data_IF_287697242694
#
_entry.id   IF_287697242694
#
_cell.length_a   1.000
_cell.length_b   1.000
_cell.length_c   1.000
_cell.angle_alpha   90.00
_cell.angle_beta   90.00
_cell.angle_gamma   90.00
#
_symmetry.space_group_name_H-M   'P 1'
#
loop_
_entity.id
_entity.type
_entity.pdbx_description
1 polymer ?
#
# COMPACT_ATOMS: atom_id res chain seq x y z
N UNK A 1 -8.55 18.41 -23.94
CA UNK A 1 -9.38 19.29 -22.99
C UNK A 1 -8.34 19.98 -22.04
N UNK A 2 -6.97 19.83 -21.59
CA UNK A 2 -5.95 20.32 -21.10
C UNK A 2 -4.71 20.43 -22.07
N UNK A 3 -4.65 20.40 -23.05
CA UNK A 3 -3.84 20.89 -24.41
C UNK A 3 -3.57 22.35 -24.59
N UNK A 4 -2.59 22.70 -24.19
CA UNK A 4 -2.21 24.34 -24.98
C UNK A 4 -0.90 24.81 -25.84
N UNK A 5 -0.44 25.24 -26.22
CA UNK A 5 0.57 25.81 -26.86
C UNK A 5 1.72 25.99 -26.17
N UNK A 6 2.72 24.99 -26.08
CA UNK A 6 3.75 25.59 -24.95
C UNK A 6 5.06 25.43 -26.32
N UNK A 7 5.95 26.76 -26.73
CA UNK A 7 6.77 26.94 -27.29
C UNK A 7 6.36 26.34 -28.65
N UNK A 8 5.36 26.78 -29.65
CA UNK A 8 4.74 26.32 -30.91
C UNK A 8 4.51 24.73 -31.02
N UNK A 9 5.00 23.92 -29.89
CA UNK A 9 3.82 22.66 -29.67
C UNK A 9 2.70 22.66 -29.08
N UNK A 10 2.00 21.90 -29.35
CA UNK A 10 0.36 21.18 -28.69
C UNK A 10 1.39 20.29 -27.60
N UNK A 11 0.78 20.67 -25.93
CA UNK A 11 1.40 20.19 -25.08
C UNK A 11 0.09 19.82 -24.37
N UNK A 12 -0.18 18.40 -23.36
CA UNK A 12 -1.01 17.89 -22.26
C UNK A 12 -0.41 18.25 -21.06
N UNK A 13 -0.96 19.34 -20.08
CA UNK A 13 -0.14 19.45 -18.93
C UNK A 13 -0.54 18.13 -18.12
N UNK A 14 -1.68 17.71 -18.17
CA UNK A 14 -1.71 16.06 -17.18
C UNK A 14 -1.97 14.80 -18.25
N UNK A 15 -0.05 14.46 -18.42
CA UNK A 15 0.06 13.07 -19.33
C UNK A 15 -0.43 11.88 -18.48
N UNK A 16 -1.61 11.66 -19.29
CA UNK A 16 -2.28 9.83 -18.74
C UNK A 16 -1.98 9.21 -19.80
N UNK A 17 -2.77 7.46 -19.01
CA UNK A 17 -2.33 6.68 -19.58
C UNK A 17 -2.33 6.57 -21.37
N UNK A 18 -3.70 6.87 -21.66
CA UNK A 18 -4.16 6.85 -22.51
C UNK A 18 -2.78 7.70 -23.53
N UNK A 19 -2.29 8.81 -23.06
CA UNK A 19 -1.43 9.42 -24.22
C UNK A 19 0.42 8.80 -23.97
N UNK A 20 0.49 7.50 -23.10
CA UNK A 20 1.57 6.30 -23.10
C UNK A 20 0.78 5.31 -24.27
N UNK A 21 -0.43 4.70 -24.01
CA UNK A 21 -0.85 3.75 -24.64
C UNK A 21 -0.53 3.68 -26.04
N UNK A 22 -0.03 5.24 -27.00
CA UNK A 22 0.09 5.20 -28.42
C UNK A 22 1.50 4.32 -29.05
N UNK A 23 2.18 3.97 -27.69
CA UNK A 23 3.51 3.26 -27.78
C UNK A 23 3.92 2.52 -26.76
N UNK A 24 2.70 2.28 -25.48
CA UNK A 24 3.44 1.23 -24.46
C UNK A 24 1.97 0.74 -24.40
N UNK A 25 1.33 0.03 -25.13
CA UNK A 25 0.02 -0.75 -25.03
C UNK A 25 -0.17 -1.78 -23.80
N UNK A 26 0.65 -2.55 -23.74
CA UNK A 26 1.09 -3.83 -23.01
C UNK A 26 0.92 -3.50 -22.02
N UNK A 27 1.65 -2.32 -21.25
CA UNK A 27 2.15 -1.75 -20.09
C UNK A 27 1.11 -0.84 -19.26
N UNK A 28 0.25 -0.50 -20.17
CA UNK A 28 -1.08 0.59 -19.97
C UNK A 28 -2.29 -0.77 -19.44
N UNK A 29 -2.16 -1.46 -20.16
CA UNK A 29 -2.81 -2.72 -20.10
C UNK A 29 -3.28 -3.39 -19.11
N UNK A 30 -1.48 -3.62 -18.50
CA UNK A 30 -1.65 -4.48 -17.15
C UNK A 30 -1.85 -3.70 -16.30
N UNK A 31 -1.47 -2.22 -16.35
CA UNK A 31 -1.82 -1.32 -14.90
C UNK A 31 -3.22 -1.34 -14.97
N UNK A 32 -4.16 -0.86 -15.96
CA UNK A 32 -5.31 -0.58 -15.83
C UNK A 32 -6.33 -1.14 -14.90
N UNK A 33 -6.30 -2.71 -14.53
CA UNK A 33 -6.96 -3.23 -13.50
C UNK A 33 -6.00 -3.82 -12.50
N UNK A 34 -5.01 -2.70 -12.05
CA UNK A 34 -4.16 -2.82 -10.80
C UNK A 34 -4.77 -2.39 -9.71
N UNK A 35 -4.41 -2.59 -8.39
CA UNK A 35 -4.93 -1.56 -7.11
C UNK A 35 -4.02 -0.15 -7.32
N UNK A 36 -3.43 -0.04 -7.86
CA UNK A 36 -2.68 1.32 -8.05
C UNK A 36 -3.71 2.39 -9.26
N UNK A 37 -3.87 1.98 -10.00
CA UNK A 37 -4.77 2.27 -11.19
C UNK A 37 -6.02 2.61 -10.54
N UNK A 38 -6.66 1.97 -9.63
CA UNK A 38 -7.99 1.84 -9.26
C UNK A 38 -7.97 2.54 -7.97
N UNK A 39 -7.00 2.92 -7.22
CA UNK A 39 -6.37 3.57 -5.71
C UNK A 39 -7.41 4.26 -5.70
N UNK A 40 -7.59 5.70 -6.16
CA UNK A 40 -9.02 6.27 -5.92
C UNK A 40 -10.12 6.02 -5.79
N UNK A 41 -10.42 4.84 -6.44
CA UNK A 41 -11.52 4.13 -6.63
C UNK A 41 -11.85 3.55 -5.19
N UNK A 42 -11.01 2.60 -4.69
CA UNK A 42 -10.86 2.14 -3.48
C UNK A 42 -11.24 3.15 -2.13
N UNK A 43 -10.77 4.14 -2.14
CA UNK A 43 -11.21 5.12 -1.12
C UNK A 43 -12.19 5.90 -2.00
N UNK A 44 -12.83 6.06 -2.75
CA UNK A 44 -13.87 6.72 -2.99
C UNK A 44 -15.40 6.15 -2.86
N UNK A 45 -15.57 4.63 -3.68
CA UNK A 45 -16.33 3.72 -3.80
C UNK A 45 -16.39 2.61 -2.47
N UNK A 46 -15.70 2.41 -2.00
CA UNK A 46 -15.90 1.52 -0.45
C UNK A 46 -16.22 2.28 0.40
N UNK A 47 -17.68 2.47 1.07
CA UNK A 47 -18.08 3.17 1.97
C UNK A 47 -17.20 3.41 3.09
N UNK A 48 -16.91 1.95 3.37
CA UNK A 48 -15.65 1.89 5.02
C UNK A 48 -14.44 2.88 4.80
N UNK A 49 -13.50 2.47 3.57
CA UNK A 49 -12.37 3.73 3.41
C UNK A 49 -13.03 5.42 3.45
N UNK A 50 -14.23 5.28 2.67
CA UNK A 50 -14.71 7.14 2.70
C UNK A 50 -15.60 7.31 4.33
N UNK A 51 -15.37 6.58 4.68
CA UNK A 51 -15.86 6.68 6.52
C UNK A 51 -14.40 7.29 6.93
N UNK A 52 -13.26 6.38 7.07
CA UNK A 52 -12.01 6.11 7.50
C UNK A 52 -11.22 7.62 6.96
N UNK A 53 -11.28 7.86 5.80
CA UNK A 53 -10.98 9.39 5.56
C UNK A 53 -11.55 10.07 5.67
N UNK A 54 -13.11 10.09 6.00
CA UNK A 54 -13.41 11.76 6.21
C UNK A 54 -13.42 11.91 7.99
N UNK A 55 -13.52 10.70 8.87
CA UNK A 55 -12.98 10.66 9.98
C UNK A 55 -11.52 10.88 10.30
N UNK A 56 -10.46 10.54 9.38
CA UNK A 56 -8.70 10.53 9.76
C UNK A 56 -9.14 12.45 9.26
N UNK A 57 -9.27 12.57 8.33
CA UNK A 57 -9.19 14.19 7.97
C UNK A 57 -10.53 15.06 8.66
N UNK A 58 -11.23 15.42 9.32
CA UNK A 58 -11.86 15.85 10.19
C UNK A 58 -11.42 16.57 10.56
N UNK A 59 -12.00 17.81 10.92
CA UNK A 59 -11.75 19.03 12.00
C UNK A 59 -12.73 18.96 12.89
N UNK A 60 -11.63 19.05 13.92
CA UNK A 60 -12.01 18.48 16.02
C UNK A 60 -12.06 20.67 16.36
N UNK A 61 -13.71 20.43 16.92
CA UNK A 61 -13.33 21.84 17.84
C UNK A 61 -14.13 21.29 19.47
N UNK A 62 -13.74 22.12 20.00
CA UNK A 62 -14.37 22.33 21.73
C UNK A 62 -15.81 23.39 20.97
N UNK A 63 -17.20 22.64 21.30
CA UNK A 63 -18.08 23.97 21.45
C UNK A 63 -18.87 23.34 22.47
N UNK A 64 -19.43 24.29 23.18
CA UNK A 64 -19.97 24.42 24.60
C UNK A 64 -19.38 23.11 25.60
N UNK A 65 -18.03 23.10 26.08
CA UNK A 65 -17.66 21.69 26.76
C UNK A 65 -17.48 20.36 25.79
N UNK A 66 -18.36 20.26 24.48
CA UNK A 66 -18.36 19.11 24.22
C UNK A 66 -17.31 19.03 22.65
N UNK A 67 -16.03 17.35 22.45
CA UNK A 67 -15.58 17.79 21.45
C UNK A 67 -16.56 17.35 20.24
N UNK A 68 -16.55 18.43 18.91
CA UNK A 68 -17.58 18.91 18.30
C UNK A 68 -16.44 17.88 17.02
N UNK A 69 -16.95 17.39 15.78
CA UNK A 69 -16.04 16.81 14.31
C UNK A 69 -17.05 17.37 13.21
N UNK A 70 -16.31 18.05 12.40
CA UNK A 70 -16.89 18.39 10.82
C UNK A 70 -16.10 17.22 9.85
N UNK A 71 -16.82 16.76 8.82
CA UNK A 71 -15.80 15.84 7.67
C UNK A 71 -14.87 17.11 7.27
N UNK A 72 -13.88 16.15 6.78
CA UNK A 72 -12.52 16.99 6.53
C UNK A 72 -12.61 17.84 5.28
N UNK A 73 -12.36 18.82 5.08
CA UNK A 73 -12.35 19.51 3.52
C UNK A 73 -11.81 18.97 2.23
N UNK A 74 -12.57 19.29 1.35
CA UNK A 74 -11.42 18.53 -0.15
C UNK A 74 -9.93 18.41 -0.24
N UNK A 75 -9.66 19.90 0.18
CA UNK A 75 -8.04 20.34 0.08
C UNK A 75 -7.59 19.24 1.30
N UNK A 76 -8.22 18.95 2.60
CA UNK A 76 -7.28 17.97 3.30
C UNK A 76 -7.52 16.36 3.16
N UNK A 77 -8.75 16.07 2.52
CA UNK A 77 -8.76 14.68 1.45
C UNK A 77 -7.35 14.38 0.44
N UNK A 78 -7.72 15.93 -0.39
CA UNK A 78 -6.37 16.07 -1.22
C UNK A 78 -5.22 15.68 -1.11
N UNK A 79 -4.34 16.57 -0.11
CA UNK A 79 -3.40 16.94 0.72
C UNK A 79 -2.85 15.04 1.37
N UNK A 80 -3.94 14.91 1.99
CA UNK A 80 -3.80 13.42 2.88
C UNK A 80 -4.15 12.65 2.00
N UNK A 81 -5.15 11.51 1.83
CA UNK A 81 -4.80 10.50 1.27
C UNK A 81 -5.08 10.61 -0.17
N UNK A 82 -5.34 11.07 -0.83
CA UNK A 82 -5.36 11.37 -2.18
C UNK A 82 -4.20 11.84 -3.24
N UNK A 83 -3.09 12.26 -2.24
CA UNK A 83 -1.92 13.01 -2.43
C UNK A 83 -1.18 11.29 -3.54
N UNK A 84 -1.35 10.63 -2.05
CA UNK A 84 -0.89 9.16 -3.01
C UNK A 84 -2.02 8.38 -3.81
N UNK A 85 -3.16 8.55 -3.38
CA UNK A 85 -4.40 7.57 -4.05
C UNK A 85 -5.04 7.82 -5.04
N UNK A 86 -4.48 9.26 -5.69
CA UNK A 86 -4.94 10.09 -6.58
C UNK A 86 -6.48 10.71 -6.88
N UNK A 87 -6.25 12.33 -6.91
CA UNK A 87 -7.29 12.98 -7.12
C UNK A 87 -7.93 13.07 -8.62
N UNK A 88 -8.92 13.49 -8.64
CA UNK A 88 -10.08 13.49 -9.95
C UNK A 88 -9.65 15.09 -10.45
N UNK A 89 -8.68 15.26 -11.59
CA UNK A 89 -8.56 16.28 -12.13
C UNK A 89 -9.75 17.07 -13.09
N UNK A 90 -9.78 18.08 -13.25
CA UNK A 90 -11.10 18.63 -13.76
C UNK A 90 -10.26 19.33 -14.72
N UNK A 91 -10.65 20.45 -15.76
CA UNK A 91 -10.35 21.26 -16.71
C UNK A 91 -11.47 22.41 -16.24
N UNK A 92 -11.45 23.64 -15.85
CA UNK A 92 -12.33 24.60 -16.21
C UNK A 92 -11.77 26.01 -16.82
N UNK A 93 -11.16 25.29 -18.33
CA UNK A 93 -11.14 26.18 -19.36
C UNK A 93 -10.13 26.75 -19.07
N UNK A 94 -9.52 27.70 -19.86
CA UNK A 94 -8.54 28.83 -19.76
C UNK A 94 -7.95 29.45 -18.87
N UNK A 95 -6.86 29.85 -18.62
CA UNK A 95 -6.18 30.77 -17.59
C UNK A 95 -5.03 31.83 -18.02
N UNK A 96 -4.84 33.30 -17.91
CA UNK A 96 -3.76 33.80 -18.34
C UNK A 96 -2.58 33.87 -16.87
N UNK A 97 -1.57 33.56 -17.84
CA UNK A 97 -0.34 33.69 -16.39
C UNK A 97 0.56 34.30 -16.99
N UNK A 98 1.12 35.55 -16.11
CA UNK A 98 2.43 35.83 -16.64
C UNK A 98 3.57 35.21 -16.16
N UNK A 99 4.59 35.00 -17.38
CA UNK A 99 5.55 34.14 -17.52
C UNK A 99 6.52 35.02 -17.71
N UNK A 100 8.09 34.72 -17.98
CA UNK A 100 9.62 35.10 -18.20
C UNK A 100 9.32 35.69 -19.32
N UNK A 101 8.01 34.88 -20.65
CA UNK A 101 8.33 35.27 -21.40
C UNK A 101 6.98 35.92 -22.20
N UNK A 102 6.39 36.73 -21.50
CA UNK A 102 5.05 37.44 -21.36
C UNK A 102 3.91 36.88 -21.23
N UNK A 103 2.62 37.50 -21.36
CA UNK A 103 1.76 36.39 -20.71
C UNK A 103 0.99 35.09 -21.94
N UNK A 104 0.72 34.08 -21.06
CA UNK A 104 0.34 33.11 -22.01
C UNK A 104 -0.83 32.30 -20.83
N UNK A 105 -1.74 31.75 -22.22
CA UNK A 105 -2.81 31.03 -21.58
C UNK A 105 -2.26 29.69 -21.71
N UNK A 106 -2.84 28.99 -20.18
CA UNK A 106 -3.11 27.74 -19.81
C UNK A 106 -4.07 27.26 -19.24
N UNK A 107 -4.20 25.45 -18.91
CA UNK A 107 -5.31 24.98 -18.50
C UNK A 107 -5.03 25.36 -17.18
N UNK A 108 -6.98 26.04 -16.64
CA UNK A 108 -7.26 26.06 -15.40
C UNK A 108 -7.71 25.07 -14.72
N UNK A 109 -6.86 24.51 -14.08
CA UNK A 109 -6.92 22.78 -13.62
C UNK A 109 -7.45 22.82 -12.10
N UNK A 110 -8.20 21.89 -11.73
CA UNK A 110 -8.99 21.61 -10.27
C UNK A 110 -7.53 20.45 -9.87
N UNK A 111 -7.53 20.51 -8.50
CA UNK A 111 -6.56 19.30 -7.74
C UNK A 111 -5.61 19.14 -8.98
N UNK A 112 -5.06 20.17 -9.32
CA UNK A 112 -3.34 19.65 -10.11
C UNK A 112 -2.97 20.99 -9.28
N UNK A 113 -1.30 20.76 -8.54
CA UNK A 113 -0.30 19.33 -9.45
C UNK A 113 -0.83 17.95 -8.54
N UNK A 114 -0.81 16.92 -8.83
CA UNK A 114 -1.35 15.51 -8.38
C UNK A 114 -0.30 14.19 -9.17
N UNK A 115 0.12 13.67 -8.25
CA UNK A 115 1.09 12.47 -8.63
C UNK A 115 0.71 11.33 -8.31
N UNK A 116 -0.49 10.99 -7.62
CA UNK A 116 -1.19 9.83 -6.75
C UNK A 116 -1.77 9.14 -8.43
N UNK A 117 -0.95 7.07 -7.91
CA UNK A 117 -0.71 6.20 -8.51
C UNK A 117 -2.44 5.92 -9.37
N UNK A 118 -3.80 6.55 -8.58
CA UNK A 118 -4.64 6.14 -9.13
C UNK A 118 -5.88 7.20 -9.32
N UNK A 119 -5.01 8.12 -9.96
CA UNK A 119 -5.59 9.71 -10.49
C UNK A 119 -6.37 9.55 -11.87
N UNK A 120 -7.65 10.41 -11.55
CA UNK A 120 -8.95 10.32 -12.48
C UNK A 120 -8.17 12.09 -13.53
N UNK A 121 -7.67 11.02 -15.07
CA UNK A 121 -7.42 12.30 -15.58
C UNK A 121 -8.89 12.95 -16.37
N UNK A 122 -8.56 14.28 -17.29
CA UNK A 122 -9.52 15.09 -17.42
C UNK A 122 -10.14 14.08 -18.94
N UNK A 123 -9.27 13.21 -19.67
CA UNK A 123 -9.33 12.38 -20.50
C UNK A 123 -10.50 11.02 -20.27
N UNK A 124 -10.79 10.91 -18.92
CA UNK A 124 -11.42 10.10 -18.28
C UNK A 124 -10.21 8.85 -18.15
N UNK A 125 -9.08 8.37 -18.32
CA UNK A 125 -8.35 7.28 -17.73
C UNK A 125 -8.44 7.41 -16.37
N UNK A 126 -7.66 6.26 -16.01
CA UNK A 126 -7.62 6.39 -14.38
C UNK A 126 -5.98 5.81 -14.52
N UNK A 127 -5.63 6.71 -13.70
CA UNK A 127 -3.99 6.26 -13.39
C UNK A 127 -2.68 7.05 -13.68
N UNK A 128 -1.71 7.24 -13.15
CA UNK A 128 -0.37 7.70 -13.13
C UNK A 128 0.61 7.42 -13.45
N UNK A 129 0.98 7.58 -15.12
CA UNK A 129 2.85 6.62 -15.37
C UNK A 129 3.25 7.78 -14.44
N UNK A 130 3.51 9.16 -14.33
CA UNK A 130 4.31 9.69 -14.37
C UNK A 130 4.47 9.61 -12.55
N UNK A 131 3.38 8.80 -11.85
CA UNK A 131 3.85 8.43 -10.14
C UNK A 131 5.42 7.93 -10.06
N UNK A 132 5.60 7.05 -10.98
CA UNK A 132 7.41 6.31 -10.96
C UNK A 132 7.90 6.98 -12.29
N UNK A 133 7.35 7.14 -13.60
CA UNK A 133 8.12 7.82 -14.75
C UNK A 133 7.90 9.14 -14.50
N UNK A 134 8.99 10.09 -13.90
CA UNK A 134 8.71 11.02 -13.32
C UNK A 134 9.06 11.97 -15.05
N UNK A 135 8.05 12.86 -15.01
CA UNK A 135 7.98 14.06 -16.29
C UNK A 135 9.35 14.92 -16.50
N UNK A 136 9.22 14.87 -18.21
CA UNK A 136 10.52 15.12 -18.93
C UNK A 136 11.37 14.22 -19.19
N UNK A 137 11.77 13.44 -18.34
CA UNK A 137 12.88 12.14 -18.45
C UNK A 137 12.02 10.64 -19.16
N UNK A 138 10.74 10.70 -17.95
CA UNK A 138 10.30 9.68 -18.08
C UNK A 138 11.05 8.72 -18.51
N UNK A 139 12.09 8.70 -16.88
CA UNK A 139 13.37 7.70 -16.39
C UNK A 139 12.82 6.20 -16.10
N UNK A 140 13.56 4.84 -16.98
CA UNK A 140 13.35 3.70 -16.30
C UNK A 140 14.34 3.84 -14.69
N UNK A 141 15.26 4.08 -15.08
CA UNK A 141 16.30 4.55 -13.92
C UNK A 141 15.98 5.20 -12.50
N UNK A 142 14.69 6.19 -12.65
CA UNK A 142 14.33 6.70 -11.42
C UNK A 142 12.70 5.84 -11.37
N UNK A 143 12.59 4.69 -11.73
CA UNK A 143 11.42 3.75 -11.61
C UNK A 143 11.65 3.02 -10.71
N UNK A 144 13.28 2.21 -11.19
CA UNK A 144 13.32 1.36 -10.26
C UNK A 144 14.25 1.80 -8.97
N UNK A 145 14.07 3.15 -8.74
CA UNK A 145 14.54 3.06 -7.26
C UNK A 145 13.54 3.26 -6.26
N UNK A 146 14.03 2.82 -5.49
CA UNK A 146 13.60 2.45 -4.14
C UNK A 146 12.49 3.41 -3.43
N UNK A 147 13.30 5.04 -3.63
CA UNK A 147 12.73 6.08 -3.55
C UNK A 147 11.66 6.47 -4.57
N UNK A 148 11.18 6.03 -5.38
CA UNK A 148 9.83 6.20 -6.32
C UNK A 148 8.67 5.90 -5.68
N UNK A 149 8.92 4.17 -5.37
CA UNK A 149 8.11 3.50 -4.39
C UNK A 149 7.75 4.06 -3.05
N UNK A 150 8.70 4.87 -2.28
CA UNK A 150 8.86 5.84 -1.13
C UNK A 150 8.23 6.65 -0.67
N UNK A 151 7.60 7.32 -1.60
CA UNK A 151 6.49 8.63 -1.77
C UNK A 151 5.33 8.42 -1.67
N UNK A 152 5.00 7.03 -1.23
CA UNK A 152 3.68 6.32 -0.85
C UNK A 152 3.44 5.41 -0.14
N UNK A 153 5.10 4.35 -0.48
CA UNK A 153 4.74 3.04 0.30
C UNK A 153 5.69 3.11 1.66
N UNK A 154 5.43 4.44 2.65
CA UNK A 154 6.04 4.46 3.98
C UNK A 154 5.18 4.68 5.10
N UNK A 155 5.82 4.84 6.49
CA UNK A 155 5.05 4.92 7.55
C UNK A 155 3.92 6.18 7.57
N UNK A 156 2.84 6.13 8.79
CA UNK A 156 2.71 4.60 9.78
C UNK A 156 2.31 3.36 9.50
N UNK A 157 1.31 3.72 7.84
CA UNK A 157 0.26 2.33 7.83
C UNK A 157 0.44 1.47 6.71
N UNK A 158 1.55 1.92 5.71
CA UNK A 158 2.55 1.13 4.80
C UNK A 158 4.41 1.49 4.78
N UNK A 159 4.68 0.96 6.16
CA UNK A 159 6.06 1.20 6.07
C UNK A 159 7.36 0.25 5.13
N UNK A 160 7.04 -0.06 3.50
CA UNK A 160 7.51 -0.56 3.43
C UNK A 160 9.39 -0.20 2.75
N UNK A 161 9.16 1.51 2.08
CA UNK A 161 10.27 1.56 2.15
C UNK A 161 11.27 1.75 3.53
N UNK A 162 10.72 2.51 4.51
CA UNK A 162 11.31 2.18 5.75
C UNK A 162 12.06 0.57 6.06
N UNK A 163 11.15 -0.19 6.14
CA UNK A 163 11.60 -1.23 6.02
C UNK A 163 12.57 -2.38 5.08
N UNK A 164 12.57 -1.48 4.02
CA UNK A 164 13.24 -2.12 3.10
C UNK A 164 14.85 -1.54 3.69
N UNK A 165 14.99 -0.15 3.83
CA UNK A 165 16.06 0.58 4.24
C UNK A 165 17.05 -0.35 5.12
N UNK A 166 16.43 -1.11 6.25
CA UNK A 166 16.96 -1.57 7.50
C UNK A 166 17.02 -2.87 6.92
N UNK A 167 17.15 -3.33 5.80
CA UNK A 167 16.93 -4.82 5.38
C UNK A 167 18.10 -4.80 4.81
N UNK A 168 18.75 -5.86 4.55
CA UNK A 168 20.19 -5.96 4.29
C UNK A 168 20.16 -5.92 2.58
N UNK A 169 19.39 -6.07 2.03
CA UNK A 169 19.36 -5.57 0.31
C UNK A 169 18.76 -3.87 0.11
N UNK A 170 18.50 -3.41 1.30
CA UNK A 170 18.78 -1.75 1.51
C UNK A 170 20.05 -1.44 1.63
N UNK A 171 20.54 -2.26 2.60
CA UNK A 171 21.58 -1.48 3.08
C UNK A 171 22.52 -1.47 2.12
N UNK A 172 22.81 -3.09 1.34
CA UNK A 172 23.61 -2.75 0.01
C UNK A 172 23.07 -1.95 -0.60
N UNK A 173 21.97 -1.89 -0.92
CA UNK A 173 21.66 -0.45 -2.23
C UNK A 173 22.02 0.73 -1.89
N UNK A 174 22.03 1.34 -0.37
CA UNK A 174 22.66 2.71 0.01
C UNK A 174 24.19 2.71 -0.22
N UNK A 175 25.16 1.35 -0.08
CA UNK A 175 26.11 1.53 -0.19
C UNK A 175 26.74 1.50 -1.53
N UNK A 176 26.42 0.86 -2.41
CA UNK A 176 26.81 0.78 -3.87
C UNK A 176 25.55 0.83 -5.22
N UNK A 177 24.35 1.07 -4.75
CA UNK A 177 23.38 1.52 -5.64
C UNK A 177 23.80 2.83 -6.81
N UNK A 178 24.44 3.56 -6.07
CA UNK A 178 25.64 4.76 -7.45
C UNK A 178 25.89 3.70 -8.48
N UNK A 179 26.59 2.98 -8.53
CA UNK A 179 27.35 2.22 -9.37
C UNK A 179 26.51 1.12 -9.81
N UNK A 180 25.42 1.00 -10.31
CA UNK A 180 24.52 0.13 -10.55
C UNK A 180 24.24 0.89 -11.80
N UNK A 181 23.85 -0.09 -12.91
CA UNK A 181 23.69 -0.15 -14.34
C UNK A 181 21.83 0.12 -14.55
N UNK A 182 21.04 0.97 -14.13
CA UNK A 182 19.90 1.15 -13.56
C UNK A 182 19.26 1.49 -15.11
N UNK A 183 19.98 1.72 -16.43
CA UNK A 183 18.93 2.17 -17.59
C UNK A 183 18.99 0.70 -18.45
N UNK A 184 19.80 -0.48 -17.80
CA UNK A 184 19.88 -2.15 -18.64
C UNK A 184 18.93 -2.73 -18.91
N UNK A 185 18.49 -3.38 -19.67
CA UNK A 185 16.99 -3.74 -20.45
C UNK A 185 17.15 -5.00 -21.40
N UNK A 186 17.50 -6.11 -20.71
CA UNK A 186 16.70 -6.59 -19.32
C UNK A 186 17.89 -6.22 -18.12
N UNK A 187 17.18 -6.24 -16.98
CA UNK A 187 18.08 -6.01 -16.03
C UNK A 187 19.21 -7.55 -15.63
N UNK A 188 20.22 -7.27 -15.13
CA UNK A 188 20.50 -8.58 -15.12
C UNK A 188 21.59 -8.74 -13.90
N UNK A 189 21.20 -9.14 -12.78
CA UNK A 189 21.38 -10.14 -11.42
C UNK A 189 22.71 -9.92 -11.39
N UNK A 190 23.24 -9.30 -9.94
CA UNK A 190 24.64 -9.95 -10.33
C UNK A 190 25.88 -8.90 -11.06
N UNK A 191 25.33 -8.48 -12.03
CA UNK A 191 26.00 -7.46 -13.48
C UNK A 191 25.35 -5.80 -13.12
N UNK A 192 24.47 -5.73 -13.64
CA UNK A 192 23.65 -4.34 -13.36
C UNK A 192 23.24 -3.77 -12.10
N UNK A 193 23.04 -4.95 -11.10
CA UNK A 193 22.11 -4.79 -9.56
C UNK A 193 22.81 -6.03 -9.06
N UNK A 194 23.50 -5.86 -7.18
CA UNK A 194 23.72 -6.49 -7.03
C UNK A 194 22.77 -6.84 -5.94
N UNK A 195 22.09 -6.21 -5.33
CA UNK A 195 20.79 -6.52 -4.91
C UNK A 195 19.20 -6.06 -5.25
N UNK A 196 18.44 -6.61 -4.81
CA UNK A 196 16.99 -6.27 -5.42
C UNK A 196 16.48 -4.95 -4.52
N UNK A 197 15.89 -4.39 -5.57
CA UNK A 197 14.69 -2.97 -5.20
C UNK A 197 13.48 -3.47 -5.74
N UNK A 198 12.65 -2.70 -5.05
CA UNK A 198 11.16 -3.40 -4.74
C UNK A 198 10.53 -3.42 -6.17
N UNK A 199 11.31 -2.61 -7.40
CA UNK A 199 11.39 -2.98 -9.38
C UNK A 199 11.79 -4.17 -9.28
N UNK A 200 12.93 -4.63 -8.65
CA UNK A 200 13.17 -6.17 -8.90
C UNK A 200 12.22 -7.09 -8.87
N UNK A 201 11.37 -7.00 -7.29
CA UNK A 201 10.89 -8.06 -6.95
C UNK A 201 9.01 -8.16 -7.75
N UNK A 202 9.06 -6.75 -8.29
CA UNK A 202 7.82 -6.68 -8.46
C UNK A 202 7.52 -6.49 -10.06
N UNK A 203 8.13 -5.70 -10.69
CA UNK A 203 7.55 -5.27 -12.33
C UNK A 203 8.92 -5.27 -12.81
N UNK A 204 10.20 -5.77 -12.60
CA UNK A 204 11.55 -5.79 -13.73
C UNK A 204 11.44 -6.91 -14.74
N UNK A 205 11.95 -6.63 -15.98
CA UNK A 205 12.43 -7.73 -16.80
C UNK A 205 13.70 -8.00 -16.13
N UNK A 206 13.71 -9.28 -15.40
CA UNK A 206 15.66 -9.76 -15.04
C UNK A 206 15.88 -11.24 -15.81
N UNK A 207 16.90 -11.07 -15.74
CA UNK A 207 17.81 -12.24 -16.08
C UNK A 207 18.86 -12.47 -15.22
N UNK A 208 19.53 -13.73 -15.20
CA UNK A 208 20.72 -14.01 -14.37
C UNK A 208 21.30 -15.37 -15.81
N UNK A 209 22.54 -15.31 -15.16
CA UNK A 209 23.40 -16.04 -15.95
C UNK A 209 24.32 -15.28 -16.89
N UNK A 210 25.89 -15.24 -16.67
CA UNK A 210 27.28 -14.41 -17.50
C UNK A 210 27.01 -15.01 -18.70
N UNK A 211 26.73 -16.28 -19.20
CA UNK A 211 27.30 -16.83 -20.39
C UNK A 211 26.03 -16.93 -21.35
N UNK A 212 24.73 -17.40 -20.91
CA UNK A 212 23.76 -17.52 -21.47
C UNK A 212 22.35 -17.21 -20.18
N UNK A 213 21.84 -15.89 -20.78
CA UNK A 213 21.50 -15.37 -19.37
C UNK A 213 19.95 -16.13 -19.57
N UNK A 214 19.40 -16.53 -18.56
CA UNK A 214 18.10 -17.15 -18.72
C UNK A 214 16.90 -16.00 -17.88
N UNK A 215 15.88 -16.11 -18.37
CA UNK A 215 15.07 -15.04 -17.93
C UNK A 215 13.97 -15.18 -16.71
N UNK A 216 14.69 -14.99 -15.76
CA UNK A 216 13.90 -15.49 -13.93
C UNK A 216 12.74 -14.86 -13.67
N UNK A 217 12.46 -13.57 -14.66
CA UNK A 217 11.05 -12.98 -14.36
C UNK A 217 10.78 -12.15 -15.22
N UNK A 218 9.87 -11.87 -15.99
CA UNK A 218 9.30 -11.12 -17.17
C UNK A 218 9.06 -9.66 -16.34
N UNK A 219 8.90 -8.67 -17.54
CA UNK A 219 8.51 -7.42 -17.39
C UNK A 219 6.98 -7.11 -16.91
N UNK A 220 6.66 -6.77 -15.85
CA UNK A 220 5.02 -6.32 -16.07
C UNK A 220 4.89 -5.31 -15.25
N UNK A 221 3.95 -4.71 -15.30
CA UNK A 221 2.91 -3.59 -15.03
C UNK A 221 1.63 -3.85 -14.21
N UNK A 222 1.57 -5.35 -13.56
CA UNK A 222 0.66 -5.63 -12.73
C UNK A 222 1.59 -5.81 -11.51
N UNK A 223 1.05 -4.90 -10.68
CA UNK A 223 2.49 -5.10 -9.56
C UNK A 223 2.00 -5.68 -8.46
N UNK A 224 0.84 -7.03 -8.98
CA UNK A 224 0.49 -7.49 -8.07
C UNK A 224 0.40 -9.26 -8.16
N UNK A 225 1.01 -9.50 -10.05
CA UNK A 225 1.30 -10.45 -10.20
C UNK A 225 2.15 -12.06 -9.67
N UNK A 226 3.32 -11.10 -8.67
CA UNK A 226 4.02 -11.84 -8.24
C UNK A 226 3.98 -12.18 -6.73
N UNK A 227 2.66 -11.45 -6.42
CA UNK A 227 2.10 -11.97 -4.83
C UNK A 227 0.44 -12.59 -4.42
N UNK A 228 1.01 -13.98 -3.76
CA UNK A 228 0.09 -14.85 -3.65
C UNK A 228 -0.69 -14.19 -2.33
N UNK A 229 -0.47 -13.76 -1.56
CA UNK A 229 -1.15 -12.56 -0.10
C UNK A 229 -1.11 -11.19 -0.42
N UNK A 230 -2.05 -10.73 -0.14
CA UNK A 230 -2.31 -9.11 0.45
C UNK A 230 -1.88 -9.38 2.05
N UNK A 231 -1.22 -8.45 2.48
CA UNK A 231 -1.02 -8.15 3.79
C UNK A 231 -1.24 -7.02 4.16
N UNK A 232 -2.20 -6.02 3.44
CA UNK A 232 -2.85 -4.88 3.94
C UNK A 232 -3.65 -5.02 3.64
N UNK A 233 -4.37 -6.03 4.36
CA UNK A 233 -5.84 -6.09 4.41
C UNK A 233 -6.86 -5.24 5.59
N UNK A 234 -7.96 -4.90 4.97
CA UNK A 234 -9.43 -4.91 6.17
C UNK A 234 -10.02 -6.01 7.03
N UNK A 235 -9.65 -6.00 7.97
CA UNK A 235 -8.16 -6.45 8.86
C UNK A 235 -7.26 -7.12 8.75
N UNK A 236 -7.36 -8.42 8.35
CA UNK A 236 -6.77 -8.88 7.88
C UNK A 236 -6.12 -9.38 6.70
N UNK A 237 -4.87 -9.79 6.65
CA UNK A 237 -4.27 -10.77 5.14
C UNK A 237 -5.08 -11.55 4.82
N UNK A 238 -5.18 -11.52 3.22
CA UNK A 238 -6.07 -12.58 2.77
C UNK A 238 -5.18 -12.81 0.84
N UNK A 239 -5.93 -13.92 0.58
CA UNK A 239 -5.42 -13.82 -1.39
C UNK A 239 -5.51 -12.83 -1.69
N UNK A 240 -4.68 -12.36 -2.29
CA UNK A 240 -5.13 -11.54 -3.87
C UNK A 240 -6.29 -11.19 -4.42
N UNK A 241 -6.83 -9.44 -4.72
CA UNK A 241 -7.97 -9.95 -5.39
C UNK A 241 -7.75 -10.37 -6.79
N UNK A 242 -8.34 -10.44 -7.19
CA UNK A 242 -8.62 -11.05 -8.79
C UNK A 242 -8.05 -9.73 -9.36
N UNK A 243 -9.30 -8.73 -9.29
CA UNK A 243 -8.84 -7.42 -9.81
C UNK A 243 -8.58 -6.04 -8.88
N UNK A 244 -8.54 -4.99 -9.41
CA UNK A 244 -7.73 -4.03 -9.00
C UNK A 244 -9.21 -3.31 -8.00
N UNK A 245 -10.29 -3.04 -8.79
CA UNK A 245 -11.68 -2.81 -7.81
C UNK A 245 -12.30 -3.42 -6.54
N UNK A 246 -11.14 -3.21 -5.72
CA UNK A 246 -11.21 -3.88 -4.27
C UNK A 246 -12.73 -3.75 -3.74
N UNK A 247 -13.25 -2.33 -3.86
CA UNK A 247 -14.28 -2.20 -3.37
C UNK A 247 -15.81 -2.98 -4.11
N UNK A 248 -15.36 -3.81 -5.05
CA UNK A 248 -16.22 -4.80 -5.83
C UNK A 248 -16.92 -6.42 -4.81
N UNK A 249 -15.59 -6.00 -3.97
CA UNK A 249 -15.50 -7.58 -3.66
C UNK A 249 -17.02 -7.54 -2.06
N UNK A 250 -16.97 -9.12 -1.53
CA UNK A 250 -18.23 -8.77 -0.79
C UNK A 250 -17.73 -9.98 0.03
N UNK A 251 -17.67 -9.69 1.07
CA UNK A 251 -17.72 -10.84 2.23
C UNK A 251 -18.66 -11.58 2.32
N UNK A 252 -18.84 -12.79 3.30
CA UNK A 252 -20.24 -13.47 3.40
C UNK A 252 -21.58 -12.46 3.97
N UNK A 253 -21.15 -11.47 5.19
CA UNK A 253 -21.64 -10.57 5.68
C UNK A 253 -22.46 -9.45 4.62
N UNK A 254 -22.36 -9.74 3.29
CA UNK A 254 -22.54 -8.27 1.76
C UNK A 254 -21.60 -7.25 2.30
N UNK A 255 -20.76 -6.90 2.92
CA UNK A 255 -20.01 -6.29 2.98
C UNK A 255 -18.99 -5.95 2.11
N UNK A 256 -18.28 -4.81 1.76
CA UNK A 256 -17.31 -4.22 1.09
C UNK A 256 -15.73 -4.78 1.39
N UNK A 257 -15.82 -6.06 1.89
CA UNK A 257 -14.20 -6.29 2.44
C UNK A 257 -14.16 -7.81 2.20
N UNK A 258 -12.75 -8.25 1.93
CA UNK A 258 -11.92 -9.12 1.59
C UNK A 258 -12.27 -10.23 2.68
N UNK A 259 -12.47 -9.97 3.72
CA UNK A 259 -12.66 -10.79 5.18
C UNK A 259 -13.97 -10.93 5.64
N UNK A 260 -14.68 -11.61 6.58
CA UNK A 260 -15.54 -11.32 7.62
C UNK A 260 -14.63 -10.95 8.63
N UNK A 261 -15.80 -10.03 9.83
CA UNK A 261 -14.49 -9.99 11.37
C UNK A 261 -14.19 -11.07 11.55
N UNK A 262 -14.55 -12.18 11.68
CA UNK A 262 -13.25 -12.98 12.40
C UNK A 262 -12.14 -13.37 11.31
N UNK A 263 -12.16 -13.16 9.92
CA UNK A 263 -10.67 -13.46 9.07
C UNK A 263 -10.85 -14.37 8.00
N UNK A 264 -12.21 -15.18 7.99
CA UNK A 264 -12.59 -15.64 6.89
C UNK A 264 -12.75 -15.17 5.22
N UNK A 265 -12.23 -15.56 4.75
CA UNK A 265 -12.03 -14.40 3.23
C UNK A 265 -13.33 -15.02 2.61
N UNK A 266 -13.39 -13.80 1.82
CA UNK A 266 -14.67 -13.82 0.76
C UNK A 266 -14.62 -14.88 -0.18
N UNK A 267 -15.56 -15.60 -0.25
CA UNK A 267 -16.09 -17.02 -1.26
C UNK A 267 -15.88 -16.27 -2.84
N UNK A 268 -15.37 -15.30 -3.34
CA UNK A 268 -15.36 -14.99 -4.90
C UNK A 268 -14.32 -13.45 -4.82
N UNK A 269 -13.73 -13.55 -5.99
CA UNK A 269 -13.32 -12.39 -6.14
C UNK A 269 -11.47 -12.13 -5.32
N UNK A 270 -11.47 -13.14 -4.90
CA UNK A 270 -9.76 -13.57 -4.24
C UNK A 270 -9.09 -15.04 -5.73
N UNK A 271 -7.79 -14.96 -5.70
CA UNK A 271 -7.12 -15.70 -6.62
C UNK A 271 -7.22 -17.28 -5.67
N UNK A 272 -7.41 -17.94 -6.72
CA UNK A 272 -7.12 -19.45 -6.15
C UNK A 272 -5.80 -20.08 -5.56
N UNK A 273 -6.00 -21.03 -4.45
CA UNK A 273 -4.88 -21.46 -3.51
C UNK A 273 -4.09 -22.00 -4.60
N UNK A 274 -4.49 -22.51 -5.97
CA UNK A 274 -3.70 -22.52 -7.30
C UNK A 274 -2.68 -21.57 -7.47
N UNK A 275 -3.13 -20.19 -7.84
CA UNK A 275 -2.64 -19.22 -8.40
C UNK A 275 -1.94 -18.53 -7.56
N UNK A 276 -1.91 -18.77 -5.91
CA UNK A 276 -1.25 -18.23 -4.49
C UNK A 276 0.24 -18.93 -5.14
N UNK A 277 0.08 -20.20 -5.08
CA UNK A 277 0.88 -21.04 -5.12
C UNK A 277 2.20 -21.13 -6.46
N UNK A 278 1.10 -20.61 -7.61
CA UNK A 278 2.11 -19.86 -8.85
C UNK A 278 2.95 -19.12 -8.16
N UNK A 279 2.21 -17.85 -7.73
CA UNK A 279 2.56 -16.50 -8.08
C UNK A 279 3.80 -16.88 -6.73
N UNK A 280 4.13 -17.34 -5.77
CA UNK A 280 4.72 -17.77 -4.33
C UNK A 280 5.85 -18.55 -5.22
N UNK A 281 5.87 -19.05 -6.61
CA UNK A 281 6.94 -19.98 -7.14
C UNK A 281 7.89 -18.73 -8.17
N UNK A 282 6.73 -18.04 -9.13
CA UNK A 282 7.07 -16.93 -9.56
C UNK A 282 7.86 -15.93 -8.59
N UNK A 283 7.57 -15.26 -7.43
CA UNK A 283 8.50 -14.65 -6.53
C UNK A 283 9.93 -14.93 -6.10
N UNK A 284 9.37 -16.62 -5.77
CA UNK A 284 10.58 -17.54 -5.73
C UNK A 284 12.05 -17.18 -6.70
N UNK A 285 11.49 -17.56 -7.65
CA UNK A 285 13.13 -17.28 -8.91
C UNK A 285 13.49 -15.89 -8.88
N UNK A 286 12.74 -15.36 -8.85
CA UNK A 286 13.99 -13.40 -8.28
C UNK A 286 14.82 -14.09 -7.18
N UNK A 287 14.10 -14.68 -6.18
CA UNK A 287 15.20 -14.57 -5.02
C UNK A 287 16.43 -15.94 -5.21
N UNK A 288 15.75 -16.78 -5.99
CA UNK A 288 16.83 -17.83 -6.81
C UNK A 288 17.92 -17.20 -7.48
N UNK A 289 17.84 -16.41 -7.96
CA UNK A 289 18.73 -15.31 -9.20
C UNK A 289 20.33 -15.05 -8.62
N UNK A 290 20.08 -15.11 -7.18
CA UNK A 290 21.11 -14.48 -6.20
C UNK A 290 21.06 -15.64 -5.26
N UNK A 291 20.41 -16.67 -4.86
CA UNK A 291 20.31 -17.23 -3.61
C UNK A 291 20.09 -18.80 -3.77
N UNK A 292 20.93 -19.60 -2.77
CA UNK A 292 20.30 -20.91 -3.06
C UNK A 292 18.41 -21.32 -2.51
N UNK A 293 17.85 -22.02 -3.22
CA UNK A 293 16.66 -22.65 -3.30
C UNK A 293 15.83 -22.86 -1.68
N UNK A 294 16.72 -22.89 -0.92
CA UNK A 294 16.66 -23.31 0.64
C UNK A 294 16.62 -21.24 0.85
N UNK A 295 16.58 -20.83 0.49
CA UNK A 295 16.68 -19.13 1.19
C UNK A 295 15.37 -18.92 1.13
N UNK A 296 14.68 -18.71 -0.50
CA UNK A 296 13.03 -18.33 -0.12
C UNK A 296 12.24 -19.31 0.45
N UNK A 297 12.81 -20.56 0.32
CA UNK A 297 11.87 -21.42 1.14
C UNK A 297 11.16 -21.39 2.81
N UNK A 298 12.79 -21.52 2.99
CA UNK A 298 12.92 -21.17 4.73
C UNK A 298 12.38 -19.66 4.76
N UNK A 299 12.63 -18.66 4.27
CA UNK A 299 11.89 -17.73 4.14
C UNK A 299 10.33 -17.03 4.05
N UNK A 300 10.10 -17.41 3.17
CA UNK A 300 8.19 -17.78 3.45
C UNK A 300 7.57 -18.34 4.02
N UNK A 301 8.32 -19.73 4.80
CA UNK A 301 7.63 -19.94 5.73
C UNK A 301 7.68 -19.44 7.30
N UNK A 302 8.64 -18.58 7.44
CA UNK A 302 8.69 -17.46 8.57
C UNK A 302 7.75 -16.24 8.17
N UNK A 303 8.05 -16.09 6.78
CA UNK A 303 6.71 -14.68 6.77
C UNK A 303 5.17 -15.21 6.84
N UNK A 304 4.87 -16.23 6.19
CA UNK A 304 3.79 -16.96 6.56
C UNK A 304 3.37 -17.43 7.68
N UNK A 305 3.92 -17.64 8.68
CA UNK A 305 3.89 -17.93 9.97
C UNK A 305 3.94 -16.46 10.92
N UNK A 306 4.36 -15.31 10.82
CA UNK A 306 4.13 -14.41 11.17
C UNK A 306 2.60 -13.79 10.98
N UNK A 307 2.57 -13.65 8.73
CA UNK A 307 1.24 -13.29 8.85
C UNK A 307 0.06 -13.92 9.57
N UNK A 308 0.35 -15.24 10.09
CA UNK A 308 -0.91 -15.93 10.77
C UNK A 308 -0.91 -15.57 12.24
N UNK A 309 0.42 -15.00 12.95
CA UNK A 309 0.04 -14.72 13.88
C UNK A 309 -0.45 -13.37 14.28
N UNK A 310 -0.13 -12.67 13.68
CA UNK A 310 -0.36 -10.96 13.14
C UNK A 310 -2.24 -11.26 13.36
N UNK A 311 -2.38 -12.33 12.38
CA UNK A 311 -3.76 -12.17 12.26
C UNK A 311 -4.75 -12.55 13.52
N UNK A 312 -3.80 -13.21 13.87
CA UNK A 312 -4.54 -13.81 15.49
C UNK A 312 -4.42 -12.71 16.41
N UNK A 313 -3.54 -12.20 16.37
CA UNK A 313 -3.32 -11.00 17.49
C UNK A 313 -4.32 -9.32 16.98
N UNK A 314 -4.73 -9.25 15.74
CA UNK A 314 -5.83 -8.85 14.86
C UNK A 314 -7.29 -9.47 15.39
N UNK A 315 -7.67 -10.42 15.37
CA UNK A 315 -8.52 -11.14 15.86
C UNK A 315 -8.70 -10.67 17.61
N UNK A 316 -8.10 -10.67 17.95
CA UNK A 316 -7.92 -10.48 19.57
C UNK A 316 -8.50 -9.25 19.66
N UNK A 317 -8.49 -8.48 19.16
CA UNK A 317 -8.54 -7.02 18.88
C UNK A 317 -9.67 -6.74 18.23
N UNK A 318 -10.15 -7.73 17.40
CA UNK A 318 -11.51 -7.81 16.47
C UNK A 318 -12.97 -8.00 17.99
N UNK A 319 -12.64 -9.14 18.66
CA UNK A 319 -13.02 -9.67 19.47
C UNK A 319 -13.37 -8.51 20.85
N UNK A 320 -12.20 -8.02 21.29
CA UNK A 320 -12.84 -6.71 22.01
C UNK A 320 -13.63 -5.47 21.25
N UNK A 321 -13.15 -5.80 20.19
CA UNK A 321 -14.16 -4.05 19.35
C UNK A 321 -15.46 -4.84 19.52
N UNK A 322 -15.76 -6.27 18.55
CA UNK A 322 -17.42 -6.50 18.96
C UNK A 322 -18.11 -6.60 20.40
N UNK A 323 -17.31 -6.84 21.39
CA UNK A 323 -17.87 -6.61 22.74
C UNK A 323 -17.88 -5.44 22.87
N UNK A 324 -17.31 -4.07 22.78
CA UNK A 324 -17.59 -2.63 22.92
C UNK A 324 -19.27 -2.17 21.67
N UNK A 325 -19.06 -3.12 20.84
CA UNK A 325 -20.01 -2.18 19.91
C UNK A 325 -21.27 -3.22 20.44
N UNK A 326 -21.05 -4.65 20.86
CA UNK A 326 -22.46 -5.49 21.22
C UNK A 326 -22.99 -5.47 22.61
N UNK A 327 -22.18 -4.45 23.05
CA UNK A 327 -22.49 -4.28 24.72
C UNK A 327 -23.25 -2.32 24.50
N UNK A 328 -22.94 -1.73 23.50
CA UNK A 328 -23.56 -0.40 23.16
C UNK A 328 -22.45 0.71 23.63
N UNK A 329 -21.23 0.62 23.93
CA UNK A 329 -20.00 1.00 24.63
C UNK A 329 -19.22 1.84 22.79
N UNK A 330 -19.16 1.44 22.05
CA UNK A 330 -19.22 2.22 20.66
C UNK A 330 -20.44 1.90 19.75
N UNK A 331 -20.41 2.97 18.82
CA UNK A 331 -21.43 2.91 17.59
C UNK A 331 -21.45 2.05 16.55
N UNK A 332 -21.25 0.69 15.75
CA UNK A 332 -21.04 0.53 14.80
C UNK A 332 -21.56 1.25 13.72
N UNK A 333 -22.22 2.31 13.64
CA UNK A 333 -22.87 3.47 12.71
C UNK A 333 -21.65 3.65 12.06
N UNK A 334 -20.52 4.09 12.77
CA UNK A 334 -18.81 5.06 12.51
C UNK A 334 -18.00 4.04 12.97
N UNK A 335 -17.27 3.57 12.25
CA UNK A 335 -16.72 2.10 12.69
C UNK A 335 -14.72 3.16 13.01
N UNK A 336 -14.75 4.56 13.67
CA UNK A 336 -13.98 5.03 13.41
C UNK A 336 -13.65 6.60 14.14
N UNK A 337 -14.57 6.85 15.03
CA UNK A 337 -14.84 7.98 15.83
C UNK A 337 -14.70 7.86 17.25
N UNK A 338 -15.13 6.47 18.22
CA UNK A 338 -14.22 6.29 19.65
C UNK A 338 -13.43 5.75 19.47
N UNK A 339 -12.29 5.93 21.01
CA UNK A 339 -11.02 5.78 20.80
C UNK A 339 -10.45 4.25 20.77
N UNK A 340 -11.62 3.20 20.88
CA UNK A 340 -11.51 1.97 20.89
C UNK A 340 -11.11 1.17 19.71
N UNK A 341 -11.99 1.96 18.70
CA UNK A 341 -12.20 2.20 17.17
C UNK A 341 -10.58 2.73 16.69
N UNK A 342 -10.20 3.83 16.93
CA UNK A 342 -9.10 4.02 16.81
C UNK A 342 -8.08 3.00 17.37
N UNK A 343 -8.43 2.64 18.57
CA UNK A 343 -7.01 1.55 18.49
C UNK A 343 -6.85 0.19 17.85
N UNK A 344 -8.42 -0.20 17.45
CA UNK A 344 -8.64 -1.73 16.55
C UNK A 344 -7.70 -1.26 15.34
N UNK A 345 -8.30 0.37 14.55
CA UNK A 345 -7.67 0.96 13.75
C UNK A 345 -5.88 0.79 13.77
N UNK A 346 -5.84 0.97 14.78
CA UNK A 346 -4.33 1.01 14.90
C UNK A 346 -3.28 -0.43 15.20
N UNK A 347 -4.57 -1.30 15.54
CA UNK A 347 -4.27 -2.66 15.64
C UNK A 347 -3.86 -3.58 14.21
N UNK A 348 -4.85 -3.18 13.20
CA UNK A 348 -4.30 -3.82 11.85
C UNK A 348 -4.22 -3.53 10.75
N UNK A 349 -4.15 -1.80 11.02
CA UNK A 349 -3.28 -0.82 9.99
C UNK A 349 -1.65 -0.32 9.97
N UNK A 350 -1.67 0.09 11.39
CA UNK A 350 -0.41 0.01 11.54
C UNK A 350 0.38 -0.90 12.15
N UNK A 351 0.13 -1.48 13.22
CA UNK A 351 0.80 -2.56 13.95
C UNK A 351 1.00 -4.07 13.29
N UNK A 352 0.28 -4.55 12.29
CA UNK A 352 0.09 -5.80 11.48
C UNK A 352 0.88 -5.32 10.80
N UNK A 353 0.69 -4.57 9.77
CA UNK A 353 1.03 -4.25 8.76
C UNK A 353 2.55 -3.94 8.64
N UNK A 354 3.16 -3.10 10.03
CA UNK A 354 4.75 -3.13 10.23
C UNK A 354 5.51 -4.46 10.56
N UNK A 355 4.39 -5.61 11.54
CA UNK A 355 5.13 -6.43 11.56
C UNK A 355 5.11 -7.47 10.43
N UNK A 356 4.10 -7.50 9.46
CA UNK A 356 3.63 -7.96 8.18
C UNK A 356 5.14 -7.68 7.50
N UNK A 357 5.45 -6.59 7.23
CA UNK A 357 6.19 -5.81 6.22
C UNK A 357 7.63 -6.23 6.62
N UNK A 358 7.87 -5.82 8.00
CA UNK A 358 9.22 -6.32 8.49
C UNK A 358 9.95 -7.88 8.49
N UNK A 359 8.69 -8.70 8.40
CA UNK A 359 9.15 -10.07 8.05
C UNK A 359 9.16 -10.41 6.77
N UNK A 360 8.23 -9.82 5.79
CA UNK A 360 8.12 -9.91 4.12
C UNK A 360 9.73 -9.44 3.60
N UNK A 361 10.27 -8.19 3.91
CA UNK A 361 11.25 -8.04 3.46
C UNK A 361 12.95 -8.23 4.62
N UNK A 362 12.93 -8.85 6.00
CA UNK A 362 13.89 -8.98 6.24
C UNK A 362 14.10 -7.12 7.77
N UNK A 363 13.31 -6.81 7.86
CA UNK A 363 13.67 -5.77 8.41
C UNK A 363 13.24 -5.91 10.40
N UNK A 364 14.21 -6.35 10.84
CA UNK A 364 13.46 -7.10 12.12
C UNK A 364 13.21 -6.24 13.16
N UNK A 365 13.67 -4.33 13.40
CA UNK A 365 12.73 -3.85 14.44
C UNK A 365 11.24 -3.60 13.87
N UNK A 366 10.93 -3.51 13.03
CA UNK A 366 9.47 -3.18 12.15
C UNK A 366 8.82 -4.42 12.94
N UNK A 367 9.79 -6.08 12.89
CA UNK A 367 8.66 -6.89 12.98
C UNK A 367 8.76 -7.06 14.71
N UNK A 368 9.64 -6.78 15.24
CA UNK A 368 10.01 -6.55 16.88
C UNK A 368 9.26 -5.18 18.00
N UNK A 369 10.00 -4.61 17.30
CA UNK A 369 9.66 -2.93 18.42
C UNK A 369 9.16 -1.65 17.67
N UNK A 370 9.27 -1.62 16.33
CA UNK A 370 9.22 -0.37 15.65
C UNK A 370 7.68 -0.74 15.28
N UNK A 371 6.52 -0.33 16.11
CA UNK A 371 5.36 -0.54 15.46
C UNK A 371 4.53 -1.97 15.08
N UNK A 372 5.97 -2.97 15.78
CA UNK A 372 5.62 -4.16 15.37
C UNK A 372 4.83 -4.85 16.48
N UNK A 373 5.21 -6.45 16.77
CA UNK A 373 4.71 -6.69 18.34
C UNK A 373 5.06 -6.66 19.73
N UNK A 374 5.71 -5.67 20.36
CA UNK A 374 5.68 -4.74 21.33
C UNK A 374 4.78 -4.09 21.19
N UNK A 375 4.13 -3.08 19.88
CA UNK A 375 2.95 -1.99 20.28
C UNK A 375 1.70 -3.38 19.98
N UNK A 376 1.65 -3.82 19.41
CA UNK A 376 0.14 -5.09 19.55
C UNK A 376 0.23 -5.56 20.64
N UNK A 377 1.09 -5.64 21.42
CA UNK A 377 0.46 -6.17 22.60
C UNK A 377 0.02 -5.53 23.55
N UNK A 378 1.05 -4.07 23.72
CA UNK A 378 0.71 -2.44 24.79
C UNK A 378 -0.89 -2.34 24.22
N UNK A 379 -1.56 -2.28 22.72
CA UNK A 379 -2.47 -2.16 22.45
C UNK A 379 -3.45 -3.00 22.64
N UNK A 380 -3.26 -4.37 22.38
CA UNK A 380 -4.01 -5.54 23.06
C UNK A 380 -4.82 -4.86 24.44
N UNK A 381 -3.56 -4.74 25.57
CA UNK A 381 -3.90 -4.78 26.74
C UNK A 381 -4.57 -3.33 26.84
N UNK A 382 -4.09 -2.00 26.51
CA UNK A 382 -4.93 -1.12 26.47
C UNK A 382 -6.80 -1.07 25.99
N UNK A 383 -6.92 -1.86 25.00
CA UNK A 383 -8.52 -2.29 24.52
C UNK A 383 -8.79 -2.74 26.03
N UNK A 384 -8.03 -3.68 26.24
CA UNK A 384 -8.37 -4.67 27.17
C UNK A 384 -8.95 -3.71 28.94
N UNK A 385 -8.02 -2.95 28.86
CA UNK A 385 -7.96 -2.01 30.13
C UNK A 385 -9.30 -0.55 29.72
N UNK A 386 -9.25 -0.67 28.53
CA UNK A 386 -10.67 0.18 28.17
C UNK A 386 -12.14 -0.40 28.63
N UNK A 387 -12.23 -1.49 28.47
CA UNK A 387 -13.36 -2.30 28.56
C UNK A 387 -13.55 -2.63 29.79
N UNK A 388 -12.42 -3.24 30.92
CA UNK A 388 -12.18 -3.45 31.88
C UNK A 388 -12.52 -2.30 33.48
N UNK A 389 -12.29 -1.02 33.16
CA UNK A 389 -12.86 0.25 33.29
C UNK A 389 -14.41 0.97 32.59
N UNK A 390 -15.13 -0.10 32.25
CA UNK A 390 -16.32 0.04 31.99
C UNK A 390 -16.85 -1.31 32.28
N UNK A 391 -16.32 -1.94 33.06
CA UNK A 391 -17.13 -3.33 33.85
C UNK A 391 -17.22 -4.77 33.06
N UNK A 392 -16.55 -4.87 31.56
CA UNK A 392 -17.06 -5.63 30.36
C UNK A 392 -16.05 -6.48 30.60
N UNK A 393 -14.52 -6.86 31.34
CA UNK A 393 -13.57 -7.41 31.27
C UNK A 393 -13.21 -7.41 32.88
N UNK A 394 -12.69 -8.84 33.31
CA UNK A 394 -12.25 -9.07 34.90
C UNK A 394 -10.80 -8.01 34.60
N UNK A 395 -10.47 -7.36 36.01
CA UNK A 395 -9.34 -6.97 36.26
C UNK A 395 -8.80 -7.33 37.11
N UNK A 396 -7.56 -7.73 38.05
CA UNK A 396 -6.39 -6.80 36.73
C UNK A 396 -6.94 -8.03 35.30
N UNK A 397 -6.14 -7.96 33.95
CA UNK A 397 -6.37 -8.90 33.39
C UNK A 397 -5.04 -9.88 33.60
N UNK A 398 -5.44 -10.90 33.22
CA UNK A 398 -4.36 -12.12 32.90
C UNK A 398 -3.12 -12.22 32.50
N UNK A 399 -1.68 -12.17 33.49
CA UNK A 399 -0.71 -11.84 32.95
C UNK A 399 -0.48 -13.19 31.86
N UNK A 400 0.77 -12.31 30.57
CA UNK A 400 1.54 -13.47 29.79
C UNK A 400 2.14 -14.27 30.44
N UNK A 401 2.24 -15.59 30.63
CA UNK A 401 2.96 -16.61 31.15
C UNK A 401 3.99 -16.05 30.45
N UNK A 402 5.86 -16.26 31.53
CA UNK A 402 6.96 -16.10 31.31
C UNK A 402 7.32 -17.04 30.64
N UNK A 403 7.99 -17.63 29.30
CA UNK A 403 8.72 -18.99 28.86
C UNK A 403 9.86 -18.96 30.14
N UNK A 404 9.73 -20.73 30.47
CA UNK A 404 10.88 -20.87 31.39
C UNK A 404 12.54 -20.64 30.47
N UNK A 405 13.24 -20.00 31.66
CA UNK A 405 14.48 -19.60 30.83
C UNK A 405 14.64 -21.25 30.75
N UNK A 406 15.04 -21.60 29.59
CA UNK A 406 16.20 -22.61 29.36
C UNK A 406 17.70 -22.02 29.43
N UNK A 407 18.27 -22.09 30.48
CA UNK A 407 19.66 -21.11 30.54
C UNK A 407 20.46 -22.44 29.60
N UNK A 408 21.22 -21.63 28.82
CA UNK A 408 22.27 -22.45 27.67
C UNK A 408 22.97 -23.26 28.29
#
# INVERSE_FOLDING_TARGET
>A
ADAFNHFGYTISTVVSPNDCATCHTDEVEQYADTKKANAHGTLAHNPLFSQFVSTSTAHRAVVTGALTGEAGTENARNEGCYSCHGTRITVEGLRTVDSMLGEIEVPNLQNWPNSGVGRINPDGSQGACTACHTRHTFSIAVARQPETCGHCHLKPDVPAYEVYKESRHGNLYRARGRDWNWDQVPWRLGEDTEAPTCATCHNSLLTAGEVDPEVVAPRTHNFGERLWVRIFGLPYSHPQPVHGRTWELRNAAGQPLPTDLDGTPAATGLISAAEQADRQVAMSRVCTGCHSSSTPIGHFARFNETVRETDLMVRAATDLMNLAWNTGQANPANLFDEEIEGKWVDQWLIYANSARLGSAMMGPDYVGFEQGWHYMNRNLQSMGEWLAGRGLLGFPLVPVPAEPHVAP
#
